data_IF_454688528920
#
_entry.id   IF_454688528920
#
_cell.length_a   1.000
_cell.length_b   1.000
_cell.length_c   1.000
_cell.angle_alpha   90.00
_cell.angle_beta   90.00
_cell.angle_gamma   90.00
#
_symmetry.space_group_name_H-M   'P 1'
#
loop_
_entity.id
_entity.type
_entity.pdbx_description
1 polymer ?
#
# COMPACT_ATOMS: atom_id res chain seq x y z
N UNK A 1 -28.58 14.39 -12.33
CA UNK A 1 -28.47 13.03 -10.99
C UNK A 1 -26.80 13.77 -10.62
N UNK A 2 -26.90 13.93 -9.44
CA UNK A 2 -25.84 13.87 -8.53
C UNK A 2 -24.82 12.86 -8.33
N UNK A 3 -23.36 13.30 -8.42
CA UNK A 3 -22.37 12.27 -8.04
C UNK A 3 -22.76 10.62 -7.43
N UNK A 4 -23.57 10.96 -6.29
CA UNK A 4 -23.80 10.27 -5.00
C UNK A 4 -25.25 9.48 -5.73
N UNK A 5 -25.82 10.76 -5.89
CA UNK A 5 -27.32 9.22 -6.93
C UNK A 5 -26.85 8.43 -7.81
N UNK A 6 -25.83 8.94 -9.04
CA UNK A 6 -24.78 7.73 -9.70
C UNK A 6 -24.35 6.54 -9.17
N UNK A 7 -23.27 6.88 -8.45
CA UNK A 7 -22.63 5.83 -7.71
C UNK A 7 -23.58 4.31 -6.84
N UNK A 8 -24.55 5.10 -6.65
CA UNK A 8 -25.84 4.28 -5.50
C UNK A 8 -26.42 3.24 -6.45
N UNK A 9 -26.87 3.99 -7.70
CA UNK A 9 -27.55 3.31 -9.51
C UNK A 9 -26.77 2.40 -9.74
N UNK A 10 -25.56 2.70 -9.75
CA UNK A 10 -24.45 1.74 -10.07
C UNK A 10 -23.91 0.50 -9.40
N UNK A 11 -24.17 1.00 -8.27
CA UNK A 11 -24.24 -0.58 -7.23
C UNK A 11 -25.28 -1.53 -7.50
N UNK A 12 -26.51 -0.63 -7.46
CA UNK A 12 -27.92 -1.60 -7.50
C UNK A 12 -28.16 -2.24 -8.48
N UNK A 13 -27.35 -1.69 -9.83
CA UNK A 13 -26.94 -2.55 -10.94
C UNK A 13 -26.29 -3.78 -10.82
N UNK A 14 -25.30 -3.20 -10.01
CA UNK A 14 -24.38 -4.52 -9.70
C UNK A 14 -23.67 -4.87 -8.63
N UNK A 15 -24.75 -5.28 -7.73
CA UNK A 15 -24.56 -5.61 -5.98
C UNK A 15 -23.01 -6.51 -5.92
N UNK A 16 -22.03 -6.37 -5.68
CA UNK A 16 -21.07 -7.27 -6.15
C UNK A 16 -20.17 -7.07 -4.78
N UNK A 17 -21.03 -6.47 -3.31
CA UNK A 17 -20.75 -6.63 -1.94
C UNK A 17 -21.12 -7.52 -1.37
N UNK A 18 -22.52 -8.01 -1.96
CA UNK A 18 -23.62 -9.15 -1.42
C UNK A 18 -23.29 -10.21 -0.80
N UNK A 19 -22.20 -10.92 -1.10
CA UNK A 19 -21.88 -12.23 -0.72
C UNK A 19 -20.63 -11.81 0.87
N UNK A 20 -20.38 -10.16 1.08
CA UNK A 20 -19.21 -10.02 2.02
C UNK A 20 -20.42 -9.76 3.50
N UNK A 21 -19.90 -10.53 4.52
CA UNK A 21 -20.74 -10.33 6.18
C UNK A 21 -20.49 -8.73 6.37
N UNK A 22 -21.41 -8.32 7.58
CA UNK A 22 -21.13 -7.34 7.96
C UNK A 22 -20.14 -6.89 8.27
N UNK A 23 -18.96 -7.67 8.93
CA UNK A 23 -17.73 -7.45 9.63
C UNK A 23 -16.67 -7.10 8.45
N UNK A 24 -16.95 -7.83 7.07
CA UNK A 24 -16.19 -7.57 5.66
C UNK A 24 -16.45 -6.25 5.36
N UNK A 25 -17.87 -6.29 5.54
CA UNK A 25 -17.92 -4.85 4.60
C UNK A 25 -17.47 -3.40 5.92
N UNK A 26 -17.34 -3.63 7.09
CA UNK A 26 -17.25 -2.77 8.15
C UNK A 26 -15.58 -2.52 7.97
N UNK A 27 -14.71 -3.94 7.66
CA UNK A 27 -13.48 -3.57 7.82
C UNK A 27 -13.14 -2.88 6.11
N UNK A 28 -14.06 -3.12 5.03
CA UNK A 28 -13.98 -2.51 3.64
C UNK A 28 -14.29 -0.87 4.35
N UNK A 29 -15.07 -0.60 4.23
CA UNK A 29 -15.65 0.93 4.81
C UNK A 29 -14.10 1.33 5.47
N UNK A 30 -13.71 0.45 6.82
CA UNK A 30 -12.56 1.02 7.44
C UNK A 30 -11.32 1.39 6.32
N UNK A 31 -10.83 0.65 5.80
CA UNK A 31 -9.77 1.03 4.67
C UNK A 31 -9.97 1.71 3.90
N UNK A 32 -10.94 1.63 3.11
CA UNK A 32 -11.84 2.99 2.09
C UNK A 32 -11.28 4.25 2.91
N UNK A 33 -11.77 4.49 3.74
CA UNK A 33 -11.69 5.82 4.78
C UNK A 33 -10.10 6.24 4.96
N UNK A 34 -9.31 5.07 5.35
CA UNK A 34 -7.92 5.25 5.77
C UNK A 34 -7.00 5.60 4.35
N UNK A 35 -7.70 5.17 3.32
CA UNK A 35 -6.85 5.82 2.20
C UNK A 35 -7.17 6.90 1.46
N UNK A 36 -8.77 7.45 1.74
CA UNK A 36 -9.59 8.72 1.43
C UNK A 36 -8.96 9.88 2.16
N UNK A 37 -8.64 9.36 3.26
CA UNK A 37 -8.01 10.58 4.67
C UNK A 37 -6.50 11.22 4.22
N UNK A 38 -5.87 12.22 4.15
CA UNK A 38 -5.20 12.63 4.24
C UNK A 38 -4.68 13.77 4.79
N UNK A 39 -3.05 14.25 5.30
CA UNK A 39 -3.12 15.58 6.05
C UNK A 39 -2.77 16.56 5.43
N UNK A 40 -3.46 17.27 5.15
CA UNK A 40 -3.72 18.62 4.87
C UNK A 40 -2.01 19.70 5.03
N UNK A 41 -1.69 20.94 4.35
CA UNK A 41 -0.84 21.52 4.38
C UNK A 41 -0.87 22.31 5.71
N UNK A 42 -2.34 22.35 5.92
CA UNK A 42 -2.90 22.71 7.17
C UNK A 42 -2.50 22.27 8.78
N UNK A 43 -2.02 21.63 8.54
CA UNK A 43 -2.04 19.77 9.86
C UNK A 43 -3.25 19.55 9.89
N UNK A 44 -4.06 19.75 9.32
CA UNK A 44 -5.14 18.96 9.63
C UNK A 44 -5.61 17.26 8.81
N UNK A 45 -6.52 16.76 10.04
CA UNK A 45 -6.86 15.93 8.51
C UNK A 45 -7.76 15.41 7.93
N UNK A 46 -7.79 15.89 6.21
CA UNK A 46 -8.69 16.41 5.34
C UNK A 46 -9.16 14.92 4.57
N UNK A 47 -9.62 15.23 3.46
CA UNK A 47 -10.04 14.00 2.71
C UNK A 47 -9.26 14.18 1.04
N UNK A 48 -9.05 13.69 0.24
CA UNK A 48 -8.28 13.44 -1.20
C UNK A 48 -9.14 13.77 -1.89
N UNK A 49 -8.77 14.29 -2.82
CA UNK A 49 -9.74 15.55 -3.91
C UNK A 49 -10.58 14.31 -4.36
N UNK A 50 -12.43 14.18 -4.32
CA UNK A 50 -12.85 13.20 -4.84
C UNK A 50 -13.20 13.86 -6.19
N UNK A 51 -12.80 14.78 -7.02
CA UNK A 51 -12.91 15.26 -8.14
C UNK A 51 -11.82 14.41 -9.36
N UNK A 52 -10.59 14.01 -8.26
CA UNK A 52 -9.39 12.96 -9.10
C UNK A 52 -9.36 11.77 -8.47
N UNK A 53 -8.68 11.00 -9.38
CA UNK A 53 -8.35 9.78 -8.76
C UNK A 53 -7.16 10.04 -7.90
N UNK A 54 -6.94 8.87 -6.58
CA UNK A 54 -7.55 7.86 -6.70
C UNK A 54 -9.02 8.32 -5.88
N UNK A 55 -8.94 9.57 -5.54
CA UNK A 55 -9.87 9.72 -4.74
C UNK A 55 -11.61 9.95 -5.02
N UNK A 56 -11.68 10.01 -5.92
CA UNK A 56 -13.42 9.57 -6.95
C UNK A 56 -13.59 8.32 -6.55
N UNK A 57 -12.45 7.22 -7.57
CA UNK A 57 -12.80 5.81 -7.40
C UNK A 57 -12.67 5.12 -5.87
N UNK A 58 -12.09 5.99 -4.88
CA UNK A 58 -12.27 5.59 -3.23
C UNK A 58 -13.37 6.10 -2.92
N UNK A 59 -13.95 6.87 -2.74
CA UNK A 59 -15.24 7.69 -2.52
C UNK A 59 -16.36 6.98 -3.14
N UNK A 60 -16.63 6.25 -4.43
CA UNK A 60 -17.25 5.75 -5.27
C UNK A 60 -17.66 4.41 -4.32
N UNK A 61 -16.28 3.65 -4.20
CA UNK A 61 -16.51 2.47 -3.37
C UNK A 61 -16.51 2.43 -2.26
N UNK A 62 -16.81 3.67 -1.65
CA UNK A 62 -16.95 3.82 -0.12
C UNK A 62 -18.50 4.32 0.03
N UNK A 63 -19.28 4.61 -1.15
CA UNK A 63 -20.77 4.80 -1.47
C UNK A 63 -21.43 4.10 -1.34
N UNK A 64 -20.63 2.43 -2.34
CA UNK A 64 -21.20 0.90 -2.74
C UNK A 64 -21.51 0.62 -1.69
N UNK A 65 -20.48 0.43 -0.18
CA UNK A 65 -20.64 0.19 0.69
C UNK A 65 -21.71 0.49 1.84
N UNK A 66 -21.67 1.61 1.73
CA UNK A 66 -23.55 2.69 2.05
C UNK A 66 -24.57 2.30 1.63
N UNK A 67 -24.09 2.21 0.62
CA UNK A 67 -25.84 1.95 -0.52
C UNK A 67 -26.21 0.54 -0.07
N UNK A 68 -25.16 -0.53 0.27
CA UNK A 68 -25.37 -2.24 0.58
C UNK A 68 -25.57 -1.89 1.70
N UNK A 69 -25.39 -1.51 2.91
CA UNK A 69 -26.10 -1.24 4.08
C UNK A 69 -26.98 -1.01 4.19
N UNK A 70 -27.79 -0.38 3.25
CA UNK A 70 -28.89 0.55 2.71
C UNK A 70 -29.52 -0.59 2.83
N UNK A 71 -29.28 -1.55 2.21
CA UNK A 71 -30.28 -2.81 0.90
C UNK A 71 -30.38 -3.59 2.17
N UNK A 72 -29.44 -3.81 3.11
CA UNK A 72 -29.45 -4.90 3.91
C UNK A 72 -30.08 -3.83 5.57
N UNK A 73 -30.45 -2.77 5.49
CA UNK A 73 -30.98 -2.10 6.46
C UNK A 73 -30.12 -2.45 7.70
N UNK A 74 -29.10 -2.42 7.25
CA UNK A 74 -27.89 -2.69 8.54
C UNK A 74 -27.01 -0.95 8.52
N UNK A 75 -26.43 -1.38 9.90
CA UNK A 75 -25.26 -0.16 10.30
C UNK A 75 -24.32 -0.76 10.31
N UNK A 76 -23.13 0.03 10.65
CA UNK A 76 -21.65 -0.38 10.97
C UNK A 76 -21.73 -0.70 12.27
N UNK A 77 -21.08 -1.30 13.31
CA UNK A 77 -20.78 -2.11 14.16
C UNK A 77 -20.33 -0.58 14.92
N UNK A 78 -20.59 -0.91 16.43
CA UNK A 78 -19.62 -0.10 17.03
C UNK A 78 -17.96 0.18 16.80
N UNK A 79 -17.67 1.15 16.93
CA UNK A 79 -15.82 1.41 16.92
C UNK A 79 -15.40 0.49 15.41
N UNK A 80 -16.48 0.23 14.73
CA UNK A 80 -15.43 -0.18 13.04
C UNK A 80 -14.64 0.75 12.54
N UNK A 81 -14.25 1.81 13.34
CA UNK A 81 -12.97 2.62 13.14
C UNK A 81 -12.08 2.23 13.81
N UNK A 82 -11.99 1.31 14.90
CA UNK A 82 -10.78 1.07 15.69
C UNK A 82 -9.38 0.30 15.24
N UNK A 83 -8.68 0.57 15.21
CA UNK A 83 -7.38 0.50 14.55
C UNK A 83 -7.32 1.11 13.39
N UNK A 84 -7.74 2.15 13.03
CA UNK A 84 -7.58 2.72 11.55
C UNK A 84 -6.48 3.02 11.20
N UNK A 85 -5.54 3.04 9.84
CA UNK A 85 -4.63 3.99 9.83
C UNK A 85 -4.69 5.37 10.00
N UNK A 86 -5.64 5.86 10.45
CA UNK A 86 -5.75 7.82 10.09
C UNK A 86 -4.56 8.77 10.18
N UNK A 87 -4.29 9.27 9.45
CA UNK A 87 -3.32 10.30 9.81
C UNK A 87 -2.96 10.94 10.80
N UNK A 88 -2.08 11.47 10.93
CA UNK A 88 -1.62 12.01 12.59
C UNK A 88 -2.14 13.50 12.68
N UNK A 89 -2.76 14.43 12.91
CA UNK A 89 -2.81 15.93 12.57
C UNK A 89 -1.33 16.71 13.15
N UNK A 90 -1.32 17.82 12.52
CA UNK A 90 0.20 18.11 12.83
C UNK A 90 -0.10 19.75 12.72
N UNK A 91 -0.95 19.96 13.76
CA UNK A 91 -1.02 21.37 14.06
C UNK A 91 0.44 21.94 14.82
N UNK A 92 0.10 23.35 14.28
CA UNK A 92 1.70 24.36 14.64
C UNK A 92 3.11 23.85 13.64
N UNK A 93 2.39 22.51 12.85
CA UNK A 93 3.87 23.02 11.77
C UNK A 93 3.73 23.35 10.00
N UNK A 94 2.21 23.70 10.30
CA UNK A 94 1.39 24.38 8.73
C UNK A 94 3.04 24.95 8.09
N UNK A 95 3.35 26.14 8.12
CA UNK A 95 4.67 27.14 7.66
C UNK A 95 5.82 25.59 6.91
N UNK A 96 6.05 24.60 7.79
CA UNK A 96 6.94 23.69 7.33
C UNK A 96 6.56 22.85 6.21
N UNK A 97 5.45 22.24 6.98
CA UNK A 97 4.36 21.44 6.04
C UNK A 97 4.41 21.69 4.65
N UNK A 98 3.73 23.28 4.31
CA UNK A 98 3.72 24.02 3.20
C UNK A 98 5.56 23.89 2.70
N UNK A 99 6.58 24.57 3.39
CA UNK A 99 7.70 24.62 2.32
C UNK A 99 8.28 23.45 2.12
N UNK A 100 7.74 22.34 3.00
CA UNK A 100 8.29 21.00 2.07
C UNK A 100 7.66 20.67 1.15
N UNK A 101 6.32 20.46 0.78
CA UNK A 101 5.37 20.48 -0.35
C UNK A 101 6.11 21.31 -1.51
N UNK A 102 6.47 22.13 -1.36
CA UNK A 102 6.73 23.21 -2.24
C UNK A 102 8.08 22.92 -2.77
N UNK A 103 8.98 22.50 -1.82
CA UNK A 103 10.16 22.36 -2.27
C UNK A 103 9.94 20.95 -3.04
N UNK A 104 9.83 20.03 -2.77
CA UNK A 104 9.36 18.47 -3.45
C UNK A 104 8.36 19.12 -5.19
N UNK A 105 7.79 19.71 -4.66
CA UNK A 105 7.11 20.47 -6.44
C UNK A 105 7.79 20.59 -7.23
N UNK A 106 9.04 21.65 -6.29
CA UNK A 106 10.19 22.44 -7.50
C UNK A 106 10.90 21.16 -7.72
N UNK A 107 11.34 20.44 -7.08
CA UNK A 107 12.77 19.33 -7.10
C UNK A 107 12.23 18.07 -7.85
N UNK A 108 11.15 17.98 -7.70
CA UNK A 108 10.43 16.68 -8.24
C UNK A 108 11.61 15.40 -8.42
N UNK A 109 11.83 14.90 -6.91
CA UNK A 109 12.59 13.96 -6.84
C UNK A 109 11.50 12.40 -7.18
N UNK A 110 12.50 11.32 -7.71
CA UNK A 110 11.82 10.04 -8.38
C UNK A 110 11.34 9.44 -7.71
N UNK A 111 11.98 9.49 -6.49
CA UNK A 111 11.33 8.76 -5.04
C UNK A 111 12.07 9.47 -4.00
N UNK A 112 11.00 8.96 -2.52
CA UNK A 112 10.91 9.65 -1.70
C UNK A 112 11.01 8.44 -0.73
N UNK A 113 12.35 8.34 0.48
CA UNK A 113 12.55 7.83 1.48
C UNK A 113 11.98 7.74 2.13
N UNK A 114 11.16 7.66 3.19
CA UNK A 114 10.81 8.18 4.83
C UNK A 114 11.36 7.90 5.74
N UNK A 115 11.94 8.08 6.86
CA UNK A 115 13.28 7.33 8.42
C UNK A 115 13.35 8.62 9.24
N UNK A 116 14.30 7.97 9.85
CA UNK A 116 14.61 8.80 10.99
C UNK A 116 16.09 9.20 10.35
N UNK A 117 16.19 10.79 10.26
CA UNK A 117 17.87 11.54 9.91
C UNK A 117 18.64 10.57 10.18
N UNK A 118 19.16 10.24 11.08
CA UNK A 118 20.54 9.62 12.27
C UNK A 118 20.69 8.40 10.75
N UNK A 119 20.17 7.82 10.35
CA UNK A 119 19.99 6.66 9.32
C UNK A 119 20.34 7.54 8.10
N UNK A 120 19.31 8.27 7.60
CA UNK A 120 19.18 8.39 6.18
C UNK A 120 20.35 9.56 6.23
N UNK A 121 21.11 10.07 6.83
CA UNK A 121 22.19 11.44 6.43
C UNK A 121 23.47 10.48 6.32
N UNK A 122 23.91 9.24 6.41
CA UNK A 122 24.74 8.27 6.75
C UNK A 122 24.59 6.95 5.66
N UNK A 123 23.38 7.38 4.94
CA UNK A 123 23.33 6.73 4.05
C UNK A 123 22.98 5.10 4.40
N UNK A 124 22.53 4.90 5.36
CA UNK A 124 22.61 3.37 5.99
C UNK A 124 20.94 2.94 5.76
N UNK A 125 20.91 2.04 5.18
CA UNK A 125 19.73 1.03 4.89
C UNK A 125 19.41 0.07 5.04
N UNK A 126 17.68 -0.31 5.57
CA UNK A 126 17.65 -1.55 5.68
C UNK A 126 17.01 -2.01 5.14
N UNK A 127 17.11 -3.11 4.73
CA UNK A 127 16.21 -4.50 3.10
C UNK A 127 15.90 -5.17 4.25
N UNK A 128 14.64 -6.43 4.21
CA UNK A 128 14.12 -6.65 5.29
C UNK A 128 13.15 -7.81 4.07
N UNK A 129 13.25 -8.94 4.83
CA UNK A 129 12.59 -10.09 4.26
C UNK A 129 11.00 -9.75 4.06
N UNK A 130 10.49 -10.46 2.93
CA UNK A 130 9.12 -9.79 3.08
C UNK A 130 8.23 -10.69 3.95
N UNK A 131 8.40 -11.85 4.57
CA UNK A 131 7.96 -12.40 5.92
C UNK A 131 7.74 -11.52 6.70
N UNK A 132 9.47 -10.59 7.15
CA UNK A 132 9.06 -10.00 8.47
C UNK A 132 8.19 -8.63 8.57
N UNK A 133 7.11 -8.28 7.48
CA UNK A 133 6.57 -7.66 7.44
C UNK A 133 5.40 -7.41 8.36
N UNK A 134 5.05 -9.11 8.02
CA UNK A 134 3.66 -9.91 9.12
C UNK A 134 3.90 -9.92 10.97
N UNK A 135 5.44 -9.03 11.29
CA UNK A 135 5.44 -8.76 12.86
C UNK A 135 4.66 -8.19 13.33
N UNK A 136 3.38 -8.27 14.61
CA UNK A 136 2.83 -7.58 14.94
C UNK A 136 3.04 -6.45 15.78
N UNK A 137 4.66 -6.09 16.22
CA UNK A 137 5.01 -5.49 16.49
C UNK A 137 5.06 -3.95 15.91
N UNK A 138 4.74 -4.51 14.48
CA UNK A 138 4.90 -3.05 13.86
C UNK A 138 3.77 -2.29 13.45
N UNK A 139 4.20 -0.73 13.13
CA UNK A 139 2.75 -0.44 13.56
C UNK A 139 1.83 -0.41 12.13
N UNK A 140 0.00 0.20 12.48
CA UNK A 140 -0.34 -0.25 11.24
C UNK A 140 -0.30 0.06 9.89
N UNK A 141 0.33 1.43 9.47
CA UNK A 141 1.58 1.21 8.48
C UNK A 141 2.51 0.53 7.92
N UNK A 142 2.66 -0.24 8.25
CA UNK A 142 4.28 -1.30 8.18
C UNK A 142 3.83 -2.53 7.88
N UNK A 143 2.65 -3.35 8.94
CA UNK A 143 2.73 -4.50 8.81
C UNK A 143 1.63 -5.02 7.93
N UNK A 144 2.12 -6.08 7.03
CA UNK A 144 1.27 -6.36 5.99
C UNK A 144 2.20 -7.84 5.71
N UNK A 145 0.92 -8.79 5.28
CA UNK A 145 1.38 -10.40 4.54
C UNK A 145 1.86 -9.62 2.92
N UNK A 146 3.00 -9.58 3.04
CA UNK A 146 3.71 -9.27 1.76
C UNK A 146 4.21 -10.22 1.37
N UNK A 147 4.22 -11.89 1.70
CA UNK A 147 4.16 -12.85 0.84
C UNK A 147 2.95 -13.15 0.02
N UNK A 148 1.75 -12.98 0.25
CA UNK A 148 0.48 -13.36 0.05
C UNK A 148 -0.31 -12.36 -0.73
N UNK A 149 -1.13 -12.64 -1.77
CA UNK A 149 -2.32 -11.85 -2.38
C UNK A 149 -3.57 -12.29 -1.74
N UNK A 150 -4.43 -11.81 -1.23
CA UNK A 150 -5.47 -12.75 -0.71
C UNK A 150 -6.60 -11.62 -1.91
N UNK A 151 -7.69 -12.31 -2.19
CA UNK A 151 -8.90 -12.12 -3.03
C UNK A 151 -9.93 -12.11 -2.60
N UNK A 152 -11.49 -11.72 -2.28
CA UNK A 152 -12.52 -12.21 -1.87
C UNK A 152 -13.69 -11.68 -2.90
N UNK A 153 -13.29 -11.87 -4.17
CA UNK A 153 -14.63 -11.36 -5.22
C UNK A 153 -15.63 -12.63 -5.34
N UNK A 154 -16.71 -12.10 -6.02
CA UNK A 154 -18.07 -12.48 -5.80
C UNK A 154 -17.99 -13.93 -6.44
N UNK A 155 -18.81 -14.48 -5.82
CA UNK A 155 -18.69 -16.64 -6.40
C UNK A 155 -19.04 -16.52 -7.48
N UNK A 156 -20.04 -15.09 -8.29
CA UNK A 156 -20.39 -16.02 -9.54
C UNK A 156 -19.15 -15.25 -10.75
N UNK A 157 -17.91 -14.36 -9.70
CA UNK A 157 -16.87 -14.09 -11.32
C UNK A 157 -15.84 -15.13 -11.02
N UNK A 158 -16.35 -16.30 -10.85
CA UNK A 158 -15.46 -17.19 -10.67
C UNK A 158 -15.95 -18.77 -10.83
N UNK A 159 -15.59 -19.28 -12.22
CA UNK A 159 -15.88 -20.71 -12.50
C UNK A 159 -15.20 -21.59 -11.54
N UNK A 160 -15.65 -22.62 -10.67
CA UNK A 160 -14.78 -23.69 -10.07
C UNK A 160 -15.78 -25.04 -10.40
N UNK A 161 -14.72 -26.02 -11.14
CA UNK A 161 -15.25 -27.45 -11.28
C UNK A 161 -14.38 -28.38 -10.44
N UNK A 162 -14.96 -29.41 -10.33
CA UNK A 162 -14.63 -30.06 -9.60
C UNK A 162 -13.58 -30.82 -10.72
N UNK A 163 -12.29 -31.91 -10.14
CA UNK A 163 -11.53 -32.58 -10.71
C UNK A 163 -12.17 -33.56 -12.25
N UNK A 164 -13.47 -34.00 -12.44
CA UNK A 164 -14.26 -34.22 -13.17
C UNK A 164 -14.84 -33.56 -13.86
N UNK A 165 -14.30 -32.08 -13.92
CA UNK A 165 -15.32 -30.77 -14.78
C UNK A 165 -16.60 -30.56 -14.78
N UNK A 166 -16.81 -30.79 -13.12
CA UNK A 166 -18.54 -31.08 -12.74
C UNK A 166 -18.18 -29.25 -12.25
N UNK A 167 -19.20 -28.31 -12.28
CA UNK A 167 -19.62 -27.37 -11.79
C UNK A 167 -20.02 -27.29 -10.72
N UNK A 168 -18.95 -26.56 -9.55
CA UNK A 168 -19.45 -26.60 -8.14
C UNK A 168 -20.65 -25.37 -7.88
N UNK A 169 -21.73 -25.90 -7.54
CA UNK A 169 -22.96 -25.12 -7.32
C UNK A 169 -22.86 -24.69 -5.40
N UNK A 170 -23.52 -23.53 -5.38
CA UNK A 170 -23.99 -23.16 -4.01
C UNK A 170 -22.66 -22.42 -3.23
N UNK A 171 -21.77 -22.36 -4.28
CA UNK A 171 -20.81 -21.50 -3.60
C UNK A 171 -21.39 -19.61 -2.72
N UNK A 172 -21.39 -19.85 -1.68
CA UNK A 172 -21.31 -18.49 -1.22
C UNK A 172 -19.96 -17.48 -0.66
N UNK A 173 -19.58 -18.30 -0.45
CA UNK A 173 -18.19 -17.06 -0.34
C UNK A 173 -16.83 -17.41 -0.98
N UNK A 174 -15.81 -17.10 -1.41
CA UNK A 174 -14.79 -17.44 -2.07
C UNK A 174 -13.47 -16.63 -2.01
N UNK A 175 -12.36 -17.59 -1.04
CA UNK A 175 -11.29 -16.58 -1.04
C UNK A 175 -10.25 -17.27 -1.94
N UNK A 176 -9.57 -16.16 -2.81
CA UNK A 176 -8.19 -16.92 -3.77
C UNK A 176 -7.38 -16.36 -2.64
N UNK A 177 -5.83 -17.32 -2.72
CA UNK A 177 -4.21 -16.95 -2.07
C UNK A 177 -3.55 -17.26 -3.05
N UNK A 178 -2.93 -16.21 -3.74
CA UNK A 178 -1.89 -16.42 -4.11
C UNK A 178 -0.30 -15.91 -3.00
N UNK A 179 0.27 -17.12 -3.19
CA UNK A 179 1.66 -17.26 -2.29
C UNK A 179 2.99 -17.05 -3.36
N UNK A 180 4.07 -16.05 -2.60
CA UNK A 180 5.22 -16.15 -3.22
C UNK A 180 6.28 -17.55 -2.97
N UNK A 181 6.72 -18.38 -4.40
CA UNK A 181 7.43 -19.39 -4.30
C UNK A 181 8.41 -19.60 -3.32
N UNK A 182 8.64 -18.11 -2.65
CA UNK A 182 9.99 -18.23 -1.80
C UNK A 182 9.76 -16.70 -0.88
N UNK A 183 10.66 -16.74 0.20
CA UNK A 183 10.70 -15.31 0.78
C UNK A 183 11.91 -14.59 -0.52
N UNK A 184 11.97 -13.12 0.04
CA UNK A 184 12.91 -12.15 -1.12
C UNK A 184 13.04 -10.77 0.18
N UNK A 185 13.84 -9.98 -0.42
CA UNK A 185 14.46 -8.99 0.21
C UNK A 185 13.91 -7.09 -0.04
N UNK A 186 12.59 -6.67 0.39
CA UNK A 186 12.57 -5.69 0.29
C UNK A 186 13.09 -4.21 0.43
N UNK A 187 13.53 -3.33 -0.10
CA UNK A 187 13.17 -1.85 0.15
C UNK A 187 12.00 -0.97 -0.73
N UNK A 188 11.34 -0.74 0.39
CA UNK A 188 10.34 0.58 -0.04
C UNK A 188 10.42 2.25 0.12
N UNK A 189 10.48 2.45 -1.00
CA UNK A 189 10.44 4.17 -0.54
C UNK A 189 8.83 4.20 -1.80
N UNK A 190 8.98 5.79 -1.25
CA UNK A 190 7.49 6.33 -2.32
C UNK A 190 7.56 6.88 -3.81
N UNK A 191 7.06 6.46 -4.89
CA UNK A 191 6.89 7.13 -5.72
C UNK A 191 6.62 8.63 -5.48
N UNK A 192 6.35 9.29 -4.53
CA UNK A 192 5.88 10.75 -4.39
C UNK A 192 5.97 11.05 -3.50
N UNK A 193 6.10 12.27 -2.79
CA UNK A 193 6.38 13.01 -1.72
C UNK A 193 4.49 13.08 -1.17
N UNK A 194 4.07 12.81 -0.19
CA UNK A 194 3.29 12.92 0.84
C UNK A 194 3.86 13.29 2.70
N UNK A 195 3.16 14.42 2.64
CA UNK A 195 3.63 14.97 3.79
C UNK A 195 2.40 13.70 5.25
N UNK A 196 1.58 12.63 5.15
CA UNK A 196 1.41 12.18 6.05
C UNK A 196 2.35 11.06 6.03
N UNK A 197 2.80 10.47 5.36
CA UNK A 197 3.59 9.59 5.54
C UNK A 197 5.27 9.99 6.39
N UNK A 198 5.04 11.31 7.19
CA UNK A 198 6.41 11.23 8.20
C UNK A 198 5.51 11.10 9.55
N UNK A 199 3.81 11.32 9.79
CA UNK A 199 3.31 11.07 10.46
C UNK A 199 3.00 9.60 11.32
N UNK A 200 2.99 8.65 9.38
CA UNK A 200 2.64 7.33 9.33
C UNK A 200 3.60 6.75 9.30
N UNK A 201 5.25 6.95 9.48
CA UNK A 201 6.31 6.09 9.03
C UNK A 201 7.47 6.58 10.74
N UNK A 202 6.88 7.76 11.44
CA UNK A 202 6.72 8.33 12.45
C UNK A 202 8.66 9.03 12.42
N UNK A 203 8.71 9.14 10.80
CA UNK A 203 9.82 10.15 10.77
C UNK A 203 9.96 11.67 10.62
N UNK A 204 11.35 11.96 11.30
CA UNK A 204 11.63 12.91 11.26
C UNK A 204 12.85 13.86 9.71
N UNK A 205 12.69 12.84 8.81
CA UNK A 205 13.63 13.14 7.97
C UNK A 205 12.97 12.00 6.67
N UNK A 206 12.94 12.88 5.14
CA UNK A 206 12.91 12.34 4.44
C UNK A 206 14.43 11.98 3.03
N UNK A 207 14.42 11.27 2.02
CA UNK A 207 15.58 11.19 1.22
C UNK A 207 15.17 11.92 -0.07
N UNK A 208 15.32 12.33 -0.38
CA UNK A 208 15.31 12.88 -1.81
C UNK A 208 15.98 12.20 -2.90
N UNK A 209 15.33 11.30 -3.88
CA UNK A 209 16.16 10.81 -4.66
C UNK A 209 15.51 10.94 -6.22
N UNK A 210 17.09 11.91 -6.74
CA UNK A 210 16.86 12.11 -7.84
C UNK A 210 16.67 10.94 -9.23
N UNK A 211 17.65 10.22 -8.81
CA UNK A 211 18.59 8.87 -10.02
C UNK A 211 17.71 7.50 -9.47
N UNK A 212 16.36 7.28 -9.67
CA UNK A 212 16.08 5.85 -9.44
C UNK A 212 16.55 4.89 -9.78
N UNK A 213 17.03 4.91 -11.39
CA UNK A 213 17.56 4.00 -11.64
C UNK A 213 18.93 3.74 -11.01
N UNK A 214 20.04 4.71 -11.42
CA UNK A 214 21.07 4.61 -9.95
C UNK A 214 21.09 4.07 -9.03
N UNK A 215 20.28 4.67 -8.04
CA UNK A 215 19.71 4.34 -6.53
C UNK A 215 19.20 3.01 -6.79
N UNK A 216 18.89 2.07 -7.86
CA UNK A 216 18.17 0.59 -7.89
C UNK A 216 19.61 -0.02 -8.02
N UNK A 217 20.78 0.17 -9.27
CA UNK A 217 22.06 -0.28 -9.36
C UNK A 217 22.95 -0.46 -7.60
N UNK A 218 22.72 0.92 -7.38
CA UNK A 218 23.49 1.08 -6.34
C UNK A 218 23.40 -0.06 -4.86
N UNK A 219 21.54 -0.49 -4.82
CA UNK A 219 21.26 -0.93 -4.04
C UNK A 219 21.41 -2.42 -4.11
N UNK A 220 21.19 -2.71 -5.54
CA UNK A 220 21.27 -4.30 -6.07
C UNK A 220 23.01 -4.44 -5.92
N UNK A 221 23.83 -3.68 -5.99
CA UNK A 221 25.35 -4.23 -5.52
C UNK A 221 25.54 -3.99 -4.20
N UNK A 222 24.88 -3.19 -3.47
CA UNK A 222 24.87 -3.54 -2.07
C UNK A 222 24.43 -4.59 -1.12
N UNK A 223 23.35 -5.05 -1.83
CA UNK A 223 22.47 -6.09 -1.38
C UNK A 223 23.33 -7.61 -2.02
N UNK A 224 24.05 -7.17 -3.12
CA UNK A 224 24.64 -8.21 -4.02
C UNK A 224 26.45 -8.78 -3.11
N UNK A 225 26.29 -7.88 -1.90
CA UNK A 225 27.48 -8.08 -1.10
C UNK A 225 26.98 -8.94 0.05
N UNK A 226 25.73 -8.92 0.05
CA UNK A 226 24.93 -9.71 1.31
C UNK A 226 24.97 -11.00 1.32
N UNK A 227 24.16 -11.43 0.32
CA UNK A 227 23.31 -12.19 -0.17
C UNK A 227 23.15 -12.41 -1.76
N UNK A 228 23.18 -13.87 -2.51
CA UNK A 228 23.50 -13.81 -3.64
C UNK A 228 22.12 -14.04 -4.40
N UNK A 229 21.31 -13.02 -4.99
CA UNK A 229 20.67 -12.61 -5.70
C UNK A 229 20.54 -13.29 -7.00
N UNK A 230 19.29 -14.09 -7.35
CA UNK A 230 19.20 -14.57 -8.19
C UNK A 230 18.29 -13.88 -9.33
N UNK A 231 17.56 -13.12 -9.18
CA UNK A 231 16.79 -12.03 -9.71
C UNK A 231 16.06 -10.79 -8.59
N UNK A 232 15.95 -9.95 -9.78
CA UNK A 232 15.99 -8.44 -9.06
C UNK A 232 14.91 -7.98 -10.03
N UNK A 233 14.26 -6.73 -8.97
CA UNK A 233 13.18 -5.96 -10.26
C UNK A 233 12.72 -4.40 -9.20
N UNK A 234 12.64 -3.17 -9.88
CA UNK A 234 11.76 -2.82 -9.14
C UNK A 234 10.75 -2.01 -10.15
N UNK A 235 9.91 -1.49 -9.19
CA UNK A 235 8.58 -0.23 -9.71
C UNK A 235 7.56 -0.17 -9.19
N UNK A 236 6.66 0.41 -9.33
CA UNK A 236 5.30 0.96 -8.68
C UNK A 236 4.64 -0.52 -8.03
N UNK A 237 4.11 -0.34 -7.06
CA UNK A 237 3.28 -1.40 -6.50
C UNK A 237 1.88 -1.69 -7.30
N UNK A 238 1.17 -2.42 -7.61
CA UNK A 238 0.14 -2.05 -7.94
C UNK A 238 -0.42 -2.98 -6.67
N UNK A 239 -1.92 -1.14 -6.55
CA UNK A 239 -2.60 -1.48 -5.38
C UNK A 239 -3.80 -2.36 -5.81
N UNK A 240 -4.38 -3.09 -5.19
CA UNK A 240 -5.43 -4.22 -5.48
C UNK A 240 -6.90 -4.12 -4.54
N UNK A 241 -7.97 -3.73 -5.34
CA UNK A 241 -8.70 -4.31 -4.41
C UNK A 241 -9.15 -5.44 -3.94
N UNK A 242 -9.81 -6.42 -3.54
CA UNK A 242 -9.65 -7.57 -3.26
C UNK A 242 -11.26 -8.02 -3.42
N UNK A 243 -12.24 -7.00 -3.19
CA UNK A 243 -13.31 -7.97 -3.95
C UNK A 243 -13.83 -7.34 -5.18
N UNK A 244 -12.91 -7.33 -6.06
CA UNK A 244 -12.75 -6.87 -7.42
C UNK A 244 -11.77 -7.05 -7.91
N UNK A 245 -10.60 -7.51 -8.11
CA UNK A 245 -9.46 -7.82 -8.64
C UNK A 245 -9.33 -7.96 -9.99
N UNK A 246 -8.81 -8.18 -10.92
CA UNK A 246 -8.38 -7.98 -11.94
C UNK A 246 -8.25 -9.49 -12.55
N UNK A 247 -9.23 -9.67 -13.66
CA UNK A 247 -9.15 -10.86 -13.92
C UNK A 247 -8.11 -11.11 -14.72
N UNK A 248 -7.57 -12.22 -15.21
CA UNK A 248 -6.49 -12.74 -15.72
C UNK A 248 -5.34 -13.79 -14.87
N UNK A 249 -4.09 -13.78 -15.50
CA UNK A 249 -2.64 -14.31 -14.49
C UNK A 249 -2.65 -14.03 -13.28
N UNK A 250 -2.63 -14.84 -12.72
CA UNK A 250 -2.02 -14.74 -11.03
C UNK A 250 -0.96 -13.08 -11.04
N UNK A 251 -0.93 -12.76 -10.19
CA UNK A 251 -0.76 -11.07 -9.76
C UNK A 251 0.92 -11.74 -9.19
N UNK A 252 2.03 -10.72 -9.94
CA UNK A 252 3.19 -11.08 -9.17
C UNK A 252 3.14 -10.67 -7.29
N UNK A 253 3.22 -11.38 -6.43
CA UNK A 253 2.88 -10.89 -5.42
C UNK A 253 3.64 -10.50 -4.65
N UNK A 254 5.33 -10.17 -4.95
CA UNK A 254 6.15 -9.30 -4.84
C UNK A 254 6.22 -7.77 -5.17
N UNK A 255 4.70 -7.18 -5.91
CA UNK A 255 4.42 -5.95 -6.25
C UNK A 255 3.14 -5.80 -6.25
N UNK A 256 2.47 -6.99 -5.53
CA UNK A 256 1.13 -6.75 -5.18
C UNK A 256 0.82 -5.52 -3.97
N UNK A 257 0.18 -4.69 -3.90
CA UNK A 257 -0.51 -4.63 -2.35
C UNK A 257 -1.51 -4.35 -2.01
N UNK A 258 -2.90 -4.52 -0.94
CA UNK A 258 -3.86 -4.43 -1.10
C UNK A 258 -4.15 -2.70 -0.94
N UNK A 259 -5.34 -2.84 -1.34
CA UNK A 259 -5.94 -1.22 -1.68
C UNK A 259 -5.79 -0.43 -0.62
N UNK A 260 -6.05 -0.88 0.74
CA UNK A 260 -5.99 -0.12 1.91
C UNK A 260 -4.55 0.64 2.14
N UNK A 261 -3.12 0.21 1.42
CA UNK A 261 -1.72 1.13 1.34
C UNK A 261 -1.99 1.98 0.50
N UNK A 262 -3.77 2.20 -0.59
CA UNK A 262 -2.60 2.69 -1.72
C UNK A 262 -2.21 4.45 -1.08
N UNK A 263 -2.38 4.89 -0.12
CA UNK A 263 -2.16 6.36 0.56
C UNK A 263 -0.27 6.11 0.34
N UNK A 264 0.39 5.30 0.44
CA UNK A 264 1.68 5.63 0.94
C UNK A 264 2.71 5.44 -0.56
N UNK A 265 1.82 5.27 -1.55
CA UNK A 265 2.39 5.52 -3.07
C UNK A 265 3.79 4.44 -3.33
N UNK A 266 3.86 3.39 -2.76
CA UNK A 266 5.06 2.92 -2.68
C UNK A 266 5.50 2.56 -3.82
N UNK A 267 7.01 2.29 -3.96
CA UNK A 267 7.97 1.88 -5.20
C UNK A 267 8.82 1.25 -4.40
N UNK A 268 8.66 -0.08 -4.90
CA UNK A 268 9.78 -1.60 -4.25
C UNK A 268 10.96 -1.79 -5.06
N UNK A 269 11.85 -2.20 -4.38
CA UNK A 269 12.74 -2.90 -5.06
C UNK A 269 13.15 -4.78 -4.25
N UNK A 270 13.22 -5.35 -4.80
CA UNK A 270 12.82 -6.57 -4.73
C UNK A 270 13.67 -7.46 -5.15
N UNK A 271 14.68 -8.44 -4.66
CA UNK A 271 15.49 -9.24 -5.00
C UNK A 271 15.51 -10.47 -3.95
N UNK A 272 15.42 -11.57 -5.00
CA UNK A 272 15.21 -13.06 -5.12
C UNK A 272 16.67 -13.43 -4.71
N UNK A 273 16.41 -14.16 -3.48
CA UNK A 273 17.82 -14.61 -3.02
C UNK A 273 17.59 -15.88 -3.69
N UNK A 274 18.98 -16.76 -3.82
CA UNK A 274 19.46 -18.09 -4.03
C UNK A 274 18.93 -18.90 -3.09
N UNK A 275 18.27 -20.21 -3.21
CA UNK A 275 17.14 -20.86 -2.14
C UNK A 275 17.72 -21.44 -1.08
N UNK A 276 19.24 -21.74 -1.62
CA UNK A 276 20.11 -22.61 -0.67
C UNK A 276 21.12 -21.25 0.64
N UNK A 277 20.80 -20.15 0.13
CA UNK A 277 21.61 -19.43 1.36
C UNK A 277 20.65 -19.52 3.02
N UNK A 278 21.59 -18.92 3.38
CA UNK A 278 21.24 -18.53 4.96
C UNK A 278 20.38 -16.63 4.65
N UNK A 279 19.23 -16.96 4.70
CA UNK A 279 18.96 -15.65 4.63
C UNK A 279 18.14 -14.78 5.79
N UNK A 280 19.51 -14.03 6.24
CA UNK A 280 19.14 -13.52 7.70
C UNK A 280 17.82 -12.39 7.06
N UNK A 281 16.96 -11.87 8.34
CA UNK A 281 15.76 -11.45 8.13
C UNK A 281 16.29 -9.89 8.09
N UNK A 282 17.14 -9.21 8.21
CA UNK A 282 17.72 -7.61 8.03
C UNK A 282 18.65 -7.83 7.14
N UNK A 283 19.27 -7.10 6.08
CA UNK A 283 20.22 -6.68 5.70
C UNK A 283 20.73 -5.04 5.92
N UNK A 284 21.01 -4.43 6.16
CA UNK A 284 22.30 -3.20 7.31
C UNK A 284 23.23 -2.98 5.61
N UNK A 285 22.48 -1.87 5.14
CA UNK A 285 23.55 -1.26 3.75
C UNK A 285 24.35 0.23 4.16
N UNK A 286 25.23 0.13 3.63
CA UNK A 286 25.55 1.43 3.29
C UNK A 286 26.17 2.08 2.04
N UNK A 287 25.20 2.83 1.55
CA UNK A 287 25.31 3.47 -0.11
C UNK A 287 25.87 4.71 0.11
N UNK A 288 27.31 5.27 0.43
CA UNK A 288 27.69 6.60 0.61
C UNK A 288 27.54 7.51 -0.56
N UNK A 289 27.66 6.38 -1.70
CA UNK A 289 27.71 7.10 -3.34
C UNK A 289 26.03 7.59 -3.78
N UNK A 290 25.19 7.29 -2.90
CA UNK A 290 23.64 7.98 -3.28
C UNK A 290 24.09 9.72 -2.56
N UNK A 291 24.66 10.10 -1.94
CA UNK A 291 25.15 11.61 -1.68
C UNK A 291 24.90 12.11 -3.30
N UNK A 292 25.56 11.55 -3.88
CA UNK A 292 25.63 12.40 -5.59
C UNK A 292 24.56 12.61 -6.40
N UNK A 293 23.21 12.03 -5.43
CA UNK A 293 21.99 11.87 -6.35
C UNK A 293 20.78 11.89 -5.44
N UNK A 294 20.98 12.36 -3.82
CA UNK A 294 20.09 12.56 -3.01
C UNK A 294 20.13 13.97 -2.36
N UNK A 295 18.95 14.26 -1.86
CA UNK A 295 18.96 14.97 -0.82
C UNK A 295 18.16 15.11 0.28
N UNK A 296 18.85 15.07 1.44
CA UNK A 296 17.99 14.90 3.01
C UNK A 296 16.91 16.10 3.03
N UNK A 297 16.12 16.12 3.63
CA UNK A 297 14.92 16.79 4.01
C UNK A 297 14.39 16.69 5.17
N UNK A 298 14.65 17.67 5.96
CA UNK A 298 14.09 17.02 7.36
C UNK A 298 12.85 17.70 7.53
N UNK A 299 11.72 17.00 8.52
CA UNK A 299 10.46 17.39 9.01
C UNK A 299 11.07 18.66 10.16
#
# INVERSE_FOLDING_TARGET
MNLNSFWRKEYVNEPYLMHLSLDELSYRARYLIESLTTLELNGKIGLRNISQEPGRDLMRKFTHVLQDLDMRKQNFPAMFMQGASIPKAMLGHEKRLMALNSLAINKKPHLVKFGKKEYLEQYSFKVSLASSFSDPSLNAAQMDDEMKAIYTPHPSEVKMTTMDGEDIQGVESIILTYEAAQDYYIFCSSAGFDVRLFGDFEADACLFIYDSHRFAEDLHEAVSTKVRVEDYGYKNVTYVDPVRPKKGNPPPVEFHKHIEYLYQNEYRHVFIPHMSENMPRDLFLSIPEASGYTELVCL
#
